data_IF_602870468552
#
_entry.id   IF_602870468552
#
_cell.length_a   1.000
_cell.length_b   1.000
_cell.length_c   1.000
_cell.angle_alpha   90.00
_cell.angle_beta   90.00
_cell.angle_gamma   90.00
#
_symmetry.space_group_name_H-M   'P 1'
#
loop_
_entity.id
_entity.type
_entity.pdbx_description
1 polymer ?
#
# COMPACT_ATOMS: atom_id res chain seq x y z
N UNK A 1 21.86 0.07 -4.13
CA UNK A 1 22.11 -1.12 -5.02
C UNK A 1 22.92 -2.54 -4.53
N UNK A 2 24.36 -2.55 -3.98
CA UNK A 2 25.06 -3.84 -3.31
C UNK A 2 24.65 -4.22 -2.17
N UNK A 3 24.15 -3.30 -1.13
CA UNK A 3 23.39 -3.14 0.53
C UNK A 3 22.40 -4.31 0.08
N UNK A 4 21.30 -3.75 -0.71
CA UNK A 4 20.11 -4.28 -1.14
C UNK A 4 20.38 -6.18 -1.47
N UNK A 5 21.15 -6.23 -3.12
CA UNK A 5 21.94 -7.74 -2.94
C UNK A 5 22.77 -8.32 -2.02
N UNK A 6 23.51 -7.65 -0.67
CA UNK A 6 23.53 -8.19 -0.10
C UNK A 6 22.70 -9.00 1.45
N UNK A 7 21.79 -8.18 1.18
CA UNK A 7 20.12 -8.15 2.13
C UNK A 7 19.48 -9.87 1.58
N UNK A 8 19.17 -9.33 0.35
CA UNK A 8 18.16 -10.41 -0.28
C UNK A 8 19.45 -11.65 -0.40
N UNK A 9 20.63 -11.87 0.07
CA UNK A 9 21.59 -12.84 -0.76
C UNK A 9 21.37 -13.56 0.95
N UNK A 10 21.52 -12.94 1.38
CA UNK A 10 21.55 -13.09 3.20
C UNK A 10 20.18 -13.97 3.62
N UNK A 11 18.88 -13.49 2.68
CA UNK A 11 18.05 -14.17 2.98
C UNK A 11 17.50 -15.33 2.61
N UNK A 12 18.00 -15.46 0.95
CA UNK A 12 17.75 -16.30 0.15
C UNK A 12 18.87 -17.54 0.92
N UNK A 13 20.08 -17.49 2.12
CA UNK A 13 20.55 -18.36 2.75
C UNK A 13 19.41 -18.82 3.65
N UNK A 14 19.49 -17.63 4.63
CA UNK A 14 18.73 -17.97 5.73
C UNK A 14 17.61 -18.61 6.04
N UNK A 15 16.88 -18.12 4.99
CA UNK A 15 15.40 -18.92 4.54
C UNK A 15 15.16 -20.45 4.80
N UNK A 16 15.73 -21.00 3.70
CA UNK A 16 16.37 -22.44 3.79
C UNK A 16 16.70 -23.45 4.78
N UNK A 17 17.93 -22.67 5.27
CA UNK A 17 18.23 -23.09 6.30
C UNK A 17 17.13 -23.33 7.44
N UNK A 18 16.38 -22.31 7.72
CA UNK A 18 15.89 -22.55 9.14
C UNK A 18 14.48 -23.03 8.59
N UNK A 19 14.19 -23.22 7.58
CA UNK A 19 12.72 -24.51 7.31
C UNK A 19 13.81 -25.83 7.38
N UNK A 20 14.92 -25.84 6.76
CA UNK A 20 15.73 -27.34 6.91
C UNK A 20 15.83 -27.54 8.49
N UNK A 21 16.07 -27.24 9.64
CA UNK A 21 16.20 -26.82 10.90
C UNK A 21 14.77 -27.50 11.43
N UNK A 22 13.97 -26.43 11.11
CA UNK A 22 11.96 -26.93 11.66
C UNK A 22 12.07 -27.89 10.99
N UNK A 23 11.93 -28.60 10.10
CA UNK A 23 11.76 -29.75 9.36
C UNK A 23 12.74 -31.28 10.21
N UNK A 24 13.96 -30.76 10.21
CA UNK A 24 14.80 -31.36 11.48
C UNK A 24 13.98 -32.18 12.67
N UNK A 25 13.71 -30.78 13.69
CA UNK A 25 13.33 -30.77 14.64
C UNK A 25 11.90 -31.53 14.91
N UNK A 26 11.07 -31.56 13.78
CA UNK A 26 9.69 -32.34 13.80
C UNK A 26 9.90 -33.41 13.64
N UNK A 27 10.73 -34.14 12.70
CA UNK A 27 11.27 -35.08 12.70
C UNK A 27 12.33 -36.24 13.74
N UNK A 28 12.75 -35.15 14.50
CA UNK A 28 13.43 -35.48 16.08
C UNK A 28 12.47 -36.12 16.88
N UNK A 29 11.42 -35.36 17.18
CA UNK A 29 10.05 -35.77 17.75
C UNK A 29 9.14 -36.53 17.40
N UNK A 30 8.97 -37.68 15.95
CA UNK A 30 8.10 -38.72 15.74
C UNK A 30 9.12 -39.83 14.65
N UNK A 31 8.81 -40.36 15.06
CA UNK A 31 9.19 -42.05 14.85
C UNK A 31 9.97 -41.93 13.75
N UNK A 32 10.42 -42.97 13.55
CA UNK A 32 11.34 -43.61 12.01
C UNK A 32 10.80 -43.27 10.80
N UNK A 33 9.07 -43.29 10.31
CA UNK A 33 9.07 -43.08 9.66
C UNK A 33 8.59 -41.95 8.84
N UNK A 34 9.22 -40.92 9.55
CA UNK A 34 9.18 -39.42 9.35
C UNK A 34 10.53 -38.83 8.18
N UNK A 35 11.47 -39.83 8.71
CA UNK A 35 12.69 -39.75 8.11
C UNK A 35 13.01 -40.02 6.57
N UNK A 36 11.83 -40.41 5.65
CA UNK A 36 12.01 -39.96 4.51
C UNK A 36 11.29 -39.03 3.88
N UNK A 37 10.50 -38.44 4.90
CA UNK A 37 9.55 -36.73 4.22
C UNK A 37 10.38 -35.86 3.77
N UNK A 38 10.13 -35.70 2.50
CA UNK A 38 10.58 -34.33 1.49
C UNK A 38 9.65 -33.22 2.16
N UNK A 39 10.67 -32.65 2.66
CA UNK A 39 9.99 -30.58 3.07
C UNK A 39 9.64 -30.61 1.38
N UNK A 40 8.63 -30.21 0.71
CA UNK A 40 8.21 -29.08 0.31
C UNK A 40 7.96 -27.51 0.33
N UNK A 41 9.24 -26.78 0.46
CA UNK A 41 9.07 -25.39 0.75
C UNK A 41 8.11 -24.47 0.40
N UNK A 42 7.07 -23.87 1.04
CA UNK A 42 6.11 -23.30 0.95
C UNK A 42 6.86 -22.04 0.69
N UNK A 43 6.78 -21.70 -0.86
CA UNK A 43 7.32 -19.86 -1.50
C UNK A 43 6.40 -18.55 -0.54
N UNK A 44 5.23 -18.90 -0.50
CA UNK A 44 4.62 -18.23 0.00
C UNK A 44 5.04 -17.31 1.07
N UNK A 45 5.51 -17.94 1.77
CA UNK A 45 6.32 -17.08 3.25
C UNK A 45 7.33 -16.29 2.68
N UNK A 46 8.58 -17.02 1.99
CA UNK A 46 9.61 -16.51 1.16
C UNK A 46 8.70 -15.10 0.74
N UNK A 47 7.33 -14.51 -0.10
CA UNK A 47 7.22 -13.85 -0.65
C UNK A 47 6.56 -12.61 0.27
N UNK A 48 6.16 -12.89 1.25
CA UNK A 48 5.74 -11.94 2.36
C UNK A 48 7.37 -10.89 3.06
N UNK A 49 8.27 -12.04 3.11
CA UNK A 49 9.47 -11.63 3.90
C UNK A 49 10.30 -10.83 2.44
N UNK A 50 10.24 -11.32 1.53
CA UNK A 50 10.90 -10.40 0.06
C UNK A 50 10.15 -9.33 -0.19
N UNK A 51 8.53 -9.28 -0.22
CA UNK A 51 7.94 -8.07 0.14
C UNK A 51 8.06 -7.09 1.07
N UNK A 52 7.98 -7.13 2.22
CA UNK A 52 8.45 -6.47 3.65
C UNK A 52 9.99 -5.80 3.15
N UNK A 53 11.00 -6.46 2.81
CA UNK A 53 12.15 -6.08 2.33
C UNK A 53 12.17 -4.93 1.14
N UNK A 54 11.36 -5.69 -0.13
CA UNK A 54 10.99 -4.52 -1.00
C UNK A 54 10.39 -2.86 -0.52
N UNK A 55 9.12 -3.29 0.80
CA UNK A 55 8.83 -2.09 1.53
C UNK A 55 9.80 -0.91 1.77
N UNK A 56 11.13 -1.61 2.50
CA UNK A 56 12.33 -0.91 2.78
C UNK A 56 12.66 -0.34 2.00
N UNK A 57 13.54 -0.97 1.13
CA UNK A 57 14.63 -0.80 0.35
C UNK A 57 14.22 -0.23 -0.80
N UNK A 58 13.49 -0.55 -1.36
CA UNK A 58 13.03 0.31 -2.53
C UNK A 58 12.67 1.99 -2.58
N UNK A 59 11.74 2.42 -1.42
CA UNK A 59 12.04 3.67 -0.87
C UNK A 59 13.10 3.85 -0.45
N UNK A 60 13.87 3.79 0.47
CA UNK A 60 15.36 4.05 0.39
C UNK A 60 16.09 4.17 -0.80
N UNK A 61 16.12 3.92 -2.18
CA UNK A 61 16.55 3.84 -3.05
C UNK A 61 16.58 4.58 -3.78
N UNK A 62 15.03 5.02 -4.30
CA UNK A 62 14.50 5.96 -4.97
C UNK A 62 14.77 7.48 -3.95
N UNK A 63 14.88 7.36 -2.98
CA UNK A 63 14.97 8.90 -1.65
C UNK A 63 16.52 9.40 -1.96
N UNK A 64 17.14 7.95 -2.26
CA UNK A 64 19.08 8.37 -2.33
C UNK A 64 18.88 9.10 -3.72
N UNK A 65 18.45 8.28 -4.73
CA UNK A 65 19.01 8.35 -5.85
C UNK A 65 17.88 10.03 -6.70
N UNK A 66 16.75 10.22 -5.73
CA UNK A 66 16.49 11.88 -5.95
C UNK A 66 16.59 13.07 -4.88
N UNK A 67 17.55 12.37 -4.09
CA UNK A 67 18.50 13.42 -2.92
C UNK A 67 18.56 14.76 -3.52
N UNK A 68 19.19 15.36 -4.58
CA UNK A 68 19.23 16.20 -5.52
C UNK A 68 18.09 17.06 -5.30
N UNK A 69 17.21 16.18 -5.48
CA UNK A 69 15.58 17.59 -5.68
C UNK A 69 15.83 18.13 -4.14
N UNK A 70 16.14 17.82 -3.25
CA UNK A 70 15.50 18.53 -1.89
C UNK A 70 17.11 19.30 -1.58
N UNK A 71 17.50 19.55 -2.06
CA UNK A 71 18.26 20.59 -1.97
C UNK A 71 18.74 21.72 -3.31
N UNK A 72 18.74 22.80 -3.02
CA UNK A 72 18.46 23.81 -3.71
C UNK A 72 19.74 23.75 -4.98
N UNK A 73 20.93 23.73 -4.28
CA UNK A 73 22.00 23.69 -5.13
C UNK A 73 22.46 23.08 -5.67
N UNK A 74 22.26 21.32 -5.14
CA UNK A 74 22.06 20.42 -6.49
C UNK A 74 20.91 20.26 -7.14
N UNK A 75 20.14 20.91 -6.86
CA UNK A 75 18.76 20.94 -8.18
C UNK A 75 18.90 21.96 -9.25
N UNK A 76 19.88 22.93 -8.66
CA UNK A 76 20.17 23.90 -9.86
C UNK A 76 21.28 23.40 -10.74
N UNK A 77 21.91 22.90 -10.34
CA UNK A 77 23.33 21.55 -10.60
C UNK A 77 22.96 21.07 -11.85
N UNK A 78 21.86 20.24 -11.36
CA UNK A 78 21.33 19.01 -12.15
C UNK A 78 20.18 19.26 -13.34
N UNK A 79 19.80 20.58 -13.15
CA UNK A 79 18.76 21.57 -14.29
C UNK A 79 19.58 22.26 -14.79
N UNK A 80 20.75 22.33 -14.78
CA UNK A 80 21.91 23.19 -15.88
C UNK A 80 22.34 22.33 -16.61
N UNK A 81 22.26 20.90 -16.48
CA UNK A 81 23.15 19.60 -17.46
C UNK A 81 21.98 20.38 -18.19
N UNK A 82 23.13 20.28 -19.77
CA UNK A 82 22.24 20.16 -20.88
C UNK A 82 21.52 19.09 -21.45
N UNK A 83 20.46 18.13 -20.55
CA UNK A 83 19.70 16.74 -20.91
C UNK A 83 18.35 17.21 -20.58
N UNK A 84 17.72 17.02 -21.64
CA UNK A 84 15.70 17.38 -21.18
C UNK A 84 15.36 16.48 -19.75
N UNK A 85 14.80 17.13 -19.63
CA UNK A 85 14.12 16.94 -17.79
C UNK A 85 13.86 15.47 -17.86
N UNK A 86 12.74 15.02 -19.09
CA UNK A 86 12.05 13.45 -18.59
C UNK A 86 12.76 12.48 -19.10
N UNK A 87 13.76 12.59 -19.91
CA UNK A 87 15.13 11.36 -20.45
C UNK A 87 15.85 11.43 -18.76
N UNK A 88 16.02 12.74 -18.41
CA UNK A 88 16.95 11.97 -16.82
C UNK A 88 16.30 11.49 -15.58
N UNK A 89 14.90 11.96 -15.75
CA UNK A 89 14.12 11.40 -14.71
C UNK A 89 13.73 9.39 -15.18
N UNK A 90 13.75 9.67 -16.62
CA UNK A 90 13.39 7.72 -16.74
C UNK A 90 14.48 6.91 -16.75
N UNK A 91 15.47 7.91 -16.65
CA UNK A 91 16.90 7.04 -16.37
C UNK A 91 17.46 7.16 -15.37
N UNK A 92 16.98 7.35 -13.91
CA UNK A 92 17.58 7.66 -12.82
C UNK A 92 16.19 6.11 -12.46
N UNK A 93 15.17 6.10 -12.71
CA UNK A 93 13.92 5.55 -12.29
C UNK A 93 14.75 4.10 -13.14
N UNK A 94 14.86 3.96 -13.80
CA UNK A 94 15.37 3.05 -14.61
C UNK A 94 16.51 2.27 -14.37
N UNK A 95 17.43 2.77 -13.98
CA UNK A 95 19.11 2.56 -12.93
C UNK A 95 18.01 1.48 -11.49
N UNK A 96 17.02 2.25 -11.03
CA UNK A 96 16.67 1.96 -9.53
C UNK A 96 15.51 0.35 -9.68
N UNK A 97 15.40 -0.01 -11.06
CA UNK A 97 14.54 -0.74 -11.36
C UNK A 97 15.12 -1.87 -11.64
N UNK A 98 16.08 -1.52 -12.50
CA UNK A 98 17.62 -2.46 -13.05
C UNK A 98 18.50 -3.29 -11.98
N UNK A 99 18.19 -2.30 -10.87
CA UNK A 99 19.05 -2.88 -9.47
C UNK A 99 18.04 -3.54 -8.71
N UNK A 100 16.58 -3.39 -8.51
CA UNK A 100 15.30 -4.17 -8.18
C UNK A 100 15.73 -5.42 -9.00
N UNK A 101 15.52 -5.34 -10.23
CA UNK A 101 15.72 -6.93 -10.97
C UNK A 101 16.79 -7.95 -10.13
N UNK A 102 17.99 -7.08 -10.04
CA UNK A 102 19.03 -7.95 -9.68
C UNK A 102 19.15 -8.37 -8.79
N UNK A 103 18.46 -7.63 -7.41
CA UNK A 103 18.36 -7.75 -6.20
C UNK A 103 17.73 -9.32 -6.30
N UNK A 104 16.42 -9.28 -6.51
CA UNK A 104 15.09 -10.33 -6.94
C UNK A 104 16.12 -11.56 -7.34
N UNK A 105 16.83 -11.17 -8.86
CA UNK A 105 17.34 -12.54 -9.24
C UNK A 105 18.36 -13.07 -8.22
N UNK A 106 19.49 -12.38 -7.50
CA UNK A 106 20.00 -12.46 -6.61
C UNK A 106 19.46 -13.56 -5.44
N UNK A 107 18.05 -12.98 -4.65
CA UNK A 107 17.63 -13.61 -3.92
C UNK A 107 17.02 -15.28 -4.48
N UNK A 108 16.70 -15.31 -5.77
CA UNK A 108 16.00 -16.38 -6.33
C UNK A 108 17.15 -17.00 -7.15
N UNK A 109 18.24 -17.27 -7.40
CA UNK A 109 19.18 -17.94 -7.23
C UNK A 109 19.89 -18.12 -5.57
N UNK A 110 19.87 -17.74 -5.26
CA UNK A 110 20.70 -18.04 -3.58
C UNK A 110 19.68 -19.18 -2.70
N UNK A 111 18.48 -18.79 -3.00
CA UNK A 111 17.31 -19.57 -2.49
C UNK A 111 17.51 -21.36 -3.34
N UNK A 112 17.28 -21.16 -4.46
CA UNK A 112 17.71 -22.16 -5.78
C UNK A 112 18.83 -23.51 -5.40
N UNK A 113 19.99 -22.72 -5.54
CA UNK A 113 21.60 -23.07 -4.96
C UNK A 113 20.98 -23.79 -3.46
N UNK A 114 20.83 -22.95 -2.54
CA UNK A 114 20.45 -23.49 -1.40
C UNK A 114 19.47 -24.81 -0.91
N UNK A 115 18.29 -24.60 -1.84
CA UNK A 115 17.49 -25.77 -2.04
C UNK A 115 18.11 -26.88 -2.64
N UNK A 116 19.05 -26.86 -3.57
CA UNK A 116 19.81 -27.74 -4.40
C UNK A 116 20.38 -28.42 -3.58
N UNK A 117 21.35 -27.77 -2.58
CA UNK A 117 22.07 -28.13 -1.93
C UNK A 117 21.94 -28.84 -0.47
N UNK A 118 20.17 -29.03 0.40
CA UNK A 118 19.82 -29.27 1.21
C UNK A 118 18.94 -30.65 0.85
N UNK A 119 19.26 -31.75 1.20
CA UNK A 119 19.17 -32.81 0.95
C UNK A 119 16.91 -33.30 1.44
N UNK A 120 17.09 -32.77 2.68
CA UNK A 120 15.80 -32.53 2.78
C UNK A 120 14.44 -31.56 2.34
N UNK A 121 14.52 -30.24 1.77
CA UNK A 121 14.05 -28.92 1.23
C UNK A 121 14.17 -29.26 -0.72
N UNK A 122 12.79 -29.23 -1.00
CA UNK A 122 12.48 -28.82 -2.50
C UNK A 122 12.13 -27.78 -2.48
N UNK A 123 11.77 -26.73 -3.34
CA UNK A 123 11.56 -25.95 -4.20
C UNK A 123 10.95 -26.02 -5.50
N UNK A 124 9.69 -26.26 -6.02
CA UNK A 124 9.41 -25.98 -7.11
C UNK A 124 9.42 -24.24 -7.85
N UNK A 125 10.04 -24.82 -9.22
CA UNK A 125 11.13 -23.28 -9.74
C UNK A 125 9.84 -22.63 -10.12
N UNK A 126 8.53 -23.35 -10.60
CA UNK A 126 7.45 -22.74 -10.97
C UNK A 126 6.84 -21.67 -9.90
N UNK A 127 6.79 -21.76 -9.10
CA UNK A 127 6.52 -21.18 -7.31
C UNK A 127 7.06 -20.34 -7.27
N UNK A 128 8.57 -20.37 -7.54
CA UNK A 128 9.58 -19.32 -7.12
C UNK A 128 9.77 -18.79 -8.12
N UNK A 129 9.65 -18.75 -9.92
CA UNK A 129 9.38 -17.29 -10.47
C UNK A 129 8.21 -16.86 -10.36
N UNK A 130 6.89 -17.26 -10.66
CA UNK A 130 6.10 -16.45 -9.92
C UNK A 130 6.10 -15.88 -8.57
N UNK A 131 6.63 -16.10 -7.78
CA UNK A 131 6.89 -15.21 -6.34
C UNK A 131 7.96 -14.06 -6.48
N UNK A 132 8.95 -14.15 -7.53
CA UNK A 132 9.90 -13.27 -8.13
C UNK A 132 9.09 -12.43 -8.88
N UNK A 133 7.90 -12.36 -9.76
CA UNK A 133 7.15 -11.84 -10.82
C UNK A 133 6.65 -10.72 -9.72
N UNK A 134 6.24 -11.43 -8.68
CA UNK A 134 5.48 -10.73 -7.78
C UNK A 134 5.40 -9.82 -6.61
N UNK A 135 6.64 -10.14 -6.47
CA UNK A 135 7.69 -9.27 -5.77
C UNK A 135 8.68 -8.50 -6.41
N UNK A 136 8.49 -8.28 -7.73
CA UNK A 136 9.22 -7.47 -8.71
C UNK A 136 7.78 -6.12 -9.00
N UNK A 137 6.51 -6.96 -9.49
CA UNK A 137 4.94 -5.96 -9.40
C UNK A 137 4.96 -5.04 -8.22
N UNK A 138 5.25 -5.83 -6.84
CA UNK A 138 5.32 -4.70 -6.08
C UNK A 138 6.35 -3.69 -5.60
N UNK A 139 7.50 -3.87 -5.82
CA UNK A 139 8.42 -3.26 -6.04
C UNK A 139 8.37 -1.68 -7.37
N UNK A 140 8.11 -2.42 -8.48
CA UNK A 140 7.59 -1.24 -9.68
C UNK A 140 6.14 -0.42 -9.23
N UNK A 141 5.22 -1.24 -8.09
CA UNK A 141 4.54 -0.03 -7.72
C UNK A 141 5.00 0.78 -6.45
N UNK A 142 6.37 0.44 -5.92
CA UNK A 142 6.68 1.25 -4.56
C UNK A 142 7.28 2.20 -5.64
N UNK A 143 7.88 2.15 -6.55
CA UNK A 143 8.77 3.02 -7.61
C UNK A 143 7.98 4.07 -8.15
N UNK A 144 6.74 3.74 -8.89
CA UNK A 144 5.81 4.63 -9.24
C UNK A 144 5.48 5.71 -8.14
N UNK A 145 4.38 5.35 -7.45
CA UNK A 145 4.22 5.64 -5.95
C UNK A 145 5.22 6.87 -5.40
N UNK A 146 6.60 6.26 -5.32
CA UNK A 146 7.33 7.29 -4.65
C UNK A 146 7.73 8.39 -5.76
N UNK A 147 7.87 7.88 -6.92
CA UNK A 147 7.87 8.86 -8.19
C UNK A 147 7.16 10.31 -8.33
N UNK A 148 5.55 9.82 -7.83
CA UNK A 148 4.47 10.64 -7.80
C UNK A 148 4.96 11.84 -6.60
N UNK A 149 4.95 11.26 -5.56
CA UNK A 149 5.79 11.81 -4.14
C UNK A 149 6.77 12.69 -4.06
N UNK A 150 7.55 12.22 -4.78
CA UNK A 150 8.86 12.82 -5.00
C UNK A 150 8.81 14.19 -5.75
N UNK A 151 8.06 13.91 -7.15
CA UNK A 151 7.89 14.75 -8.41
C UNK A 151 6.93 16.11 -7.76
N UNK A 152 6.35 15.56 -6.24
CA UNK A 152 5.36 16.73 -5.99
C UNK A 152 5.64 17.54 -4.26
N UNK A 153 6.68 16.93 -3.74
CA UNK A 153 7.70 17.65 -2.37
C UNK A 153 8.72 17.91 -2.79
N UNK A 154 9.36 18.66 -2.05
CA UNK A 154 10.59 19.37 -2.16
C UNK A 154 11.65 18.79 -0.58
N UNK A 155 11.07 18.50 0.21
CA UNK A 155 11.82 17.48 1.17
C UNK A 155 11.93 16.25 1.35
N UNK A 156 12.79 15.69 2.30
CA UNK A 156 12.87 14.18 2.30
C UNK A 156 11.46 13.39 3.03
N UNK A 157 11.59 14.71 4.43
CA UNK A 157 9.88 14.05 5.03
C UNK A 157 9.06 13.93 4.36
N UNK A 158 8.70 15.21 3.46
CA UNK A 158 7.33 15.34 3.12
C UNK A 158 7.70 14.29 1.66
N UNK A 159 8.51 14.00 0.97
CA UNK A 159 8.21 13.02 0.46
C UNK A 159 7.88 11.77 0.70
N UNK A 160 8.14 11.28 2.37
CA UNK A 160 7.65 9.71 2.69
C UNK A 160 6.29 9.90 2.88
N UNK A 161 5.48 11.23 3.62
CA UNK A 161 4.69 11.48 4.31
C UNK A 161 3.62 11.98 2.70
N UNK A 162 3.56 12.22 1.78
CA UNK A 162 2.79 12.34 0.33
C UNK A 162 2.98 11.27 -0.39
N UNK A 163 4.45 10.60 -0.53
CA UNK A 163 4.19 9.07 -0.95
C UNK A 163 3.22 8.25 -0.34
N UNK A 164 3.44 8.28 0.92
CA UNK A 164 2.33 7.10 1.84
C UNK A 164 0.96 8.06 2.00
N UNK A 165 0.71 9.07 2.36
CA UNK A 165 -0.70 9.74 1.45
C UNK A 165 -1.81 9.03 -0.33
N UNK A 166 -0.37 9.37 -1.05
CA UNK A 166 -0.92 8.95 -2.22
C UNK A 166 -1.44 7.46 -2.16
N UNK A 167 -0.19 7.07 -1.58
CA UNK A 167 -0.10 5.10 -1.80
C UNK A 167 -1.66 4.37 -0.59
N UNK A 168 -1.73 4.84 0.67
CA UNK A 168 -2.73 4.81 1.19
C UNK A 168 -4.40 4.98 0.72
N UNK A 169 -4.38 6.38 0.27
CA UNK A 169 -5.92 7.09 0.25
C UNK A 169 -6.62 6.47 -0.68
N UNK A 170 -5.97 5.50 -1.94
CA UNK A 170 -7.34 5.12 -2.67
C UNK A 170 -7.53 3.70 -2.13
N UNK A 171 -6.84 3.17 -1.68
CA UNK A 171 -7.19 1.65 -0.77
C UNK A 171 -7.96 1.99 0.35
N UNK A 172 -8.15 3.14 1.36
CA UNK A 172 -8.50 3.16 3.05
C UNK A 172 -9.82 3.62 2.32
N UNK A 173 -10.18 4.43 1.10
CA UNK A 173 -11.24 5.03 1.13
C UNK A 173 -11.80 3.84 0.16
N UNK A 174 -11.70 3.28 -0.41
CA UNK A 174 -12.41 2.24 -1.05
C UNK A 174 -12.63 0.79 0.00
N UNK A 175 -11.63 0.70 1.07
CA UNK A 175 -11.60 -0.24 2.21
C UNK A 175 -12.99 0.23 2.89
N UNK A 176 -13.04 1.35 3.60
CA UNK A 176 -13.72 2.30 4.50
C UNK A 176 -15.31 2.69 3.75
N UNK A 177 -15.67 2.59 2.20
CA UNK A 177 -16.78 2.29 2.24
C UNK A 177 -17.68 0.86 2.13
N UNK A 178 -16.64 -0.12 1.45
CA UNK A 178 -17.45 -1.04 1.72
C UNK A 178 -17.54 -1.71 3.05
N UNK A 179 -16.52 -1.23 3.93
CA UNK A 179 -17.12 -1.88 5.42
C UNK A 179 -17.96 -0.86 6.30
N UNK A 180 -17.99 -0.01 5.60
CA UNK A 180 -19.43 1.12 6.14
C UNK A 180 -20.39 0.41 5.32
N UNK A 181 -20.72 -0.06 4.46
CA UNK A 181 -21.63 -0.54 3.46
C UNK A 181 -22.37 -2.44 3.99
N UNK A 182 -21.16 -2.95 4.57
CA UNK A 182 -21.09 -4.04 5.13
C UNK A 182 -21.44 -4.37 6.60
N UNK A 183 -21.23 -3.20 7.07
CA UNK A 183 -21.93 -3.24 8.68
C UNK A 183 -23.13 -2.61 8.64
N UNK A 184 -24.08 -2.08 7.76
CA UNK A 184 -25.36 -1.86 7.69
C UNK A 184 -26.17 -2.30 6.95
N UNK A 185 -25.82 -3.25 5.86
CA UNK A 185 -26.07 -3.79 5.20
C UNK A 185 -27.10 -4.94 5.47
N UNK A 186 -28.33 -5.50 5.74
CA UNK A 186 -29.01 -6.55 6.15
C UNK A 186 -28.88 -7.87 5.52
N UNK A 187 -29.19 -7.14 4.01
CA UNK A 187 -29.56 -8.39 2.91
C UNK A 187 -28.83 -8.50 1.47
N UNK A 188 -27.06 -8.17 2.37
CA UNK A 188 -26.28 -8.00 1.10
C UNK A 188 -24.82 -8.99 1.37
N UNK A 189 -24.56 -9.58 0.81
CA UNK A 189 -23.44 -10.80 1.20
C UNK A 189 -22.51 -9.68 0.55
N UNK A 190 -22.56 -8.57 0.79
CA UNK A 190 -21.10 -7.85 0.72
C UNK A 190 -19.61 -8.04 1.18
N UNK A 191 -19.61 -9.27 2.57
CA UNK A 191 -18.31 -9.94 2.51
C UNK A 191 -17.83 -10.55 1.37
N UNK A 192 -18.17 -10.93 0.41
CA UNK A 192 -18.31 -12.32 -0.85
C UNK A 192 -17.79 -11.18 -1.74
N UNK A 193 -18.63 -10.39 -2.30
CA UNK A 193 -18.30 -9.04 -3.16
C UNK A 193 -17.21 -8.59 -2.72
N UNK A 194 -16.39 -8.22 -1.72
CA UNK A 194 -15.62 -7.39 -1.16
C UNK A 194 -14.52 -7.94 -1.23
N UNK A 195 -14.38 -9.64 -0.48
CA UNK A 195 -13.48 -10.31 -0.53
C UNK A 195 -12.68 -10.72 -1.84
N UNK A 196 -13.69 -10.93 -3.45
CA UNK A 196 -13.28 -10.95 -4.53
C UNK A 196 -13.02 -10.17 -5.06
N UNK A 197 -13.18 -8.87 -4.44
CA UNK A 197 -12.72 -6.79 -5.60
C UNK A 197 -11.52 -6.75 -4.98
N UNK A 198 -11.32 -7.15 -3.18
CA UNK A 198 -10.05 -6.75 -2.93
C UNK A 198 -8.74 -7.65 -3.14
N UNK A 199 -9.43 -8.87 -2.97
CA UNK A 199 -8.63 -10.60 -3.71
C UNK A 199 -8.02 -10.16 -5.21
N UNK A 200 -8.83 -9.75 -5.70
CA UNK A 200 -8.41 -9.26 -7.52
C UNK A 200 -7.53 -8.27 -7.61
N UNK A 201 -7.09 -7.60 -6.55
CA UNK A 201 -6.96 -5.78 -6.58
C UNK A 201 -5.36 -6.13 -6.44
N UNK A 202 -4.34 -5.02 -5.96
CA UNK A 202 -3.05 -5.28 -5.62
C UNK A 202 -2.77 -5.43 -4.86
N UNK A 203 -1.42 -6.11 -4.84
CA UNK A 203 -0.68 -6.89 -4.18
C UNK A 203 -0.70 -6.48 -2.52
N UNK A 204 -0.55 -5.03 -2.47
CA UNK A 204 -0.15 -4.16 -0.94
C UNK A 204 -1.74 -4.54 -0.76
N UNK A 205 -2.78 -4.69 -0.79
CA UNK A 205 -3.96 -4.50 -0.20
C UNK A 205 -4.01 -6.05 0.41
N UNK A 206 -3.83 -6.75 -0.71
CA UNK A 206 -3.86 -8.57 -0.31
C UNK A 206 -2.95 -8.74 0.96
N UNK A 207 -1.43 -8.48 0.72
CA UNK A 207 -0.74 -8.28 2.16
C UNK A 207 -1.81 -7.68 3.38
N UNK A 208 -2.21 -6.56 3.05
CA UNK A 208 -2.76 -6.09 4.35
C UNK A 208 -3.69 -6.81 4.70
N UNK A 209 -4.82 -7.37 4.07
CA UNK A 209 -5.73 -7.91 4.37
C UNK A 209 -5.51 -9.52 4.62
N UNK A 210 -4.33 -10.10 4.62
CA UNK A 210 -3.97 -11.47 5.32
C UNK A 210 -3.36 -10.79 6.60
N UNK A 211 -2.66 -9.83 7.11
CA UNK A 211 -1.91 -9.87 7.85
C UNK A 211 -3.12 -9.41 8.96
N UNK A 212 -4.73 -9.18 8.38
CA UNK A 212 -5.96 -9.07 9.36
C UNK A 212 -6.05 -10.25 9.57
N UNK A 213 -6.27 -11.20 9.52
CA UNK A 213 -6.53 -12.56 9.49
C UNK A 213 -7.99 -12.78 8.35
N UNK A 214 -8.20 -11.84 7.73
CA UNK A 214 -9.41 -12.11 6.47
C UNK A 214 -9.07 -12.48 5.11
N UNK A 215 -7.70 -13.01 4.63
CA UNK A 215 -7.16 -12.79 3.67
C UNK A 215 -6.96 -14.36 2.63
N UNK A 216 -7.42 -14.32 1.29
CA UNK A 216 -7.67 -15.16 0.38
C UNK A 216 -6.06 -15.87 0.04
N UNK A 217 -5.66 -16.42 -0.24
CA UNK A 217 -4.52 -17.03 -0.57
C UNK A 217 -3.77 -16.15 -1.46
N UNK A 218 -2.42 -16.02 -1.22
CA UNK A 218 -1.55 -14.69 -1.74
C UNK A 218 -1.10 -15.46 -2.90
N UNK A 219 -1.30 -16.45 -3.29
CA UNK A 219 -1.27 -17.19 -4.53
C UNK A 219 -1.75 -17.22 -5.92
N UNK A 220 -2.66 -16.01 -5.91
CA UNK A 220 -3.48 -15.53 -7.06
C UNK A 220 -2.43 -14.92 -8.05
N UNK A 221 -2.50 -15.18 -9.45
CA UNK A 221 -1.58 -14.09 -10.16
C UNK A 221 -2.11 -12.96 -10.60
N UNK A 222 -3.43 -13.01 -10.52
CA UNK A 222 -4.46 -12.18 -11.08
C UNK A 222 -3.99 -10.64 -10.15
N UNK A 223 -3.68 -10.50 -9.35
CA UNK A 223 -3.31 -9.36 -8.43
C UNK A 223 -1.89 -8.61 -9.09
N UNK A 224 -1.08 -9.39 -9.93
CA UNK A 224 -0.31 -8.66 -10.85
C UNK A 224 -0.28 -7.54 -11.65
N UNK A 225 -0.62 -8.07 -12.66
CA UNK A 225 -1.83 -6.81 -13.13
C UNK A 225 -1.56 -5.71 -12.87
N UNK A 226 -2.61 -5.76 -12.44
CA UNK A 226 -3.90 -4.44 -11.35
C UNK A 226 -2.56 -3.59 -10.79
N UNK A 227 -1.41 -3.98 -9.95
CA UNK A 227 -0.28 -3.63 -9.03
C UNK A 227 1.00 -3.05 -9.98
N UNK A 228 0.82 -3.42 -11.28
CA UNK A 228 2.02 -2.94 -12.57
C UNK A 228 0.78 -1.84 -13.06
N UNK A 229 -0.04 -2.10 -13.32
CA UNK A 229 -0.83 -0.53 -14.16
C UNK A 229 -1.05 0.37 -13.16
N UNK A 230 -1.28 0.10 -11.82
CA UNK A 230 -1.29 0.98 -10.59
C UNK A 230 0.13 1.68 -10.88
N UNK A 231 1.36 0.91 -10.27
CA UNK A 231 2.29 1.64 -10.63
C UNK A 231 2.87 2.57 -11.60
N UNK A 232 2.61 2.32 -12.91
CA UNK A 232 2.59 2.59 -14.26
C UNK A 232 1.78 3.72 -13.87
N UNK A 233 0.66 3.90 -13.96
CA UNK A 233 -0.11 5.44 -13.30
C UNK A 233 0.14 6.33 -12.75
N UNK A 234 0.75 6.13 -11.43
CA UNK A 234 1.54 7.14 -10.66
C UNK A 234 3.18 7.02 -11.18
N UNK A 235 3.93 5.99 -12.07
CA UNK A 235 5.35 6.62 -13.10
C UNK A 235 4.73 7.81 -13.79
N UNK A 236 3.73 7.42 -14.57
CA UNK A 236 3.10 8.42 -15.26
C UNK A 236 2.77 10.00 -14.98
N UNK A 237 2.09 10.08 -13.67
CA UNK A 237 1.84 11.01 -12.83
C UNK A 237 2.50 11.97 -12.63
N UNK A 238 4.12 11.29 -12.24
CA UNK A 238 4.86 11.53 -11.62
C UNK A 238 6.22 12.36 -12.18
N UNK A 239 6.38 11.43 -13.82
CA UNK A 239 7.11 11.59 -14.86
C UNK A 239 6.23 13.37 -15.01
N UNK A 240 4.89 13.71 -15.28
CA UNK A 240 4.43 14.93 -15.65
C UNK A 240 4.67 15.71 -14.69
N UNK A 241 4.25 15.60 -13.37
CA UNK A 241 4.75 16.49 -12.54
C UNK A 241 6.09 17.06 -12.69
N UNK A 242 7.07 15.88 -12.51
CA UNK A 242 8.83 16.13 -12.70
C UNK A 242 8.95 17.34 -14.06
N UNK A 243 8.35 16.94 -15.01
CA UNK A 243 9.15 17.83 -16.56
C UNK A 243 8.44 19.57 -15.90
N UNK A 244 7.27 19.57 -15.15
CA UNK A 244 6.79 21.32 -15.10
C UNK A 244 7.61 21.60 -13.68
N UNK A 245 7.68 20.70 -12.69
CA UNK A 245 8.47 21.46 -11.36
C UNK A 245 9.78 22.45 -11.91
N UNK A 246 9.41 23.59 -10.85
CA UNK A 246 10.23 24.30 -11.12
C UNK A 246 11.54 24.36 -9.77
N UNK A 247 12.91 24.55 -10.39
CA UNK A 247 13.96 24.57 -9.12
C UNK A 247 13.92 24.96 -7.72
N UNK A 248 12.96 26.29 -7.72
CA UNK A 248 12.75 26.77 -6.67
C UNK A 248 11.48 25.80 -5.47
N UNK A 249 11.16 24.75 -5.97
CA UNK A 249 10.37 24.35 -4.91
C UNK A 249 11.23 22.99 -4.15
N UNK A 250 12.72 22.97 -4.55
CA UNK A 250 13.95 22.63 -3.44
C UNK A 250 13.55 23.34 -2.56
N UNK A 251 13.37 22.29 -1.01
CA UNK A 251 13.42 22.73 0.46
C UNK A 251 11.95 23.11 0.83
N UNK A 252 11.08 23.15 0.07
CA UNK A 252 9.49 23.66 0.03
C UNK A 252 8.51 22.18 0.24
N UNK A 253 7.56 22.11 1.15
CA UNK A 253 7.30 21.41 1.56
C UNK A 253 6.51 20.65 0.44
N UNK A 254 5.69 21.24 -0.43
CA UNK A 254 4.87 20.94 -1.43
C UNK A 254 5.09 21.53 -2.75
N UNK A 255 5.00 21.38 -3.85
CA UNK A 255 4.75 21.94 -5.15
C UNK A 255 4.41 23.68 -4.76
N UNK A 256 2.80 23.50 -4.51
CA UNK A 256 2.16 24.70 -4.30
C UNK A 256 1.76 24.58 -2.95
N UNK A 257 1.14 25.47 -1.84
CA UNK A 257 0.23 25.05 -1.21
C UNK A 257 -0.82 24.75 -1.30
N UNK A 258 -1.71 24.78 -3.10
CA UNK A 258 -2.86 23.68 -3.06
C UNK A 258 -2.91 22.10 -2.79
N UNK A 259 -1.48 21.94 -3.49
CA UNK A 259 -1.35 20.38 -3.37
C UNK A 259 -1.07 20.18 -1.96
N UNK A 260 -0.09 20.68 -1.03
CA UNK A 260 -0.63 20.35 0.25
C UNK A 260 -1.81 20.79 1.15
N UNK A 261 -2.34 21.65 0.59
CA UNK A 261 -4.33 21.86 0.76
C UNK A 261 -4.75 20.20 0.85
N UNK A 262 -4.54 19.84 -0.29
CA UNK A 262 -5.06 19.05 -0.96
C UNK A 262 -4.99 17.44 -0.16
N UNK A 263 -3.46 17.13 0.11
CA UNK A 263 -2.81 16.12 0.63
C UNK A 263 -3.27 16.48 2.07
N UNK A 264 -3.36 17.14 2.78
CA UNK A 264 -4.00 17.60 4.29
C UNK A 264 -5.29 17.33 4.44
N UNK A 265 -5.96 17.47 3.68
CA UNK A 265 -7.15 17.32 3.35
C UNK A 265 -7.84 15.88 3.58
N UNK A 266 -7.45 15.23 2.35
CA UNK A 266 -6.88 13.79 1.75
C UNK A 266 -6.83 13.14 2.98
N UNK A 267 -5.39 13.50 3.80
CA UNK A 267 -5.16 12.18 5.30
C UNK A 267 -6.45 12.54 6.40
N UNK A 268 -6.63 13.90 6.46
CA UNK A 268 -7.66 14.12 7.55
C UNK A 268 -9.16 13.47 7.15
N UNK A 269 -9.60 13.61 6.24
CA UNK A 269 -10.90 12.78 5.57
C UNK A 269 -10.49 11.22 5.55
N UNK A 270 -9.73 10.17 5.28
CA UNK A 270 -9.37 8.86 5.01
C UNK A 270 -9.76 8.65 6.67
N UNK A 271 -9.22 9.12 7.96
CA UNK A 271 -9.76 9.27 9.37
C UNK A 271 -10.89 9.87 9.97
N UNK A 272 -11.36 10.48 8.99
CA UNK A 272 -13.15 11.04 9.31
C UNK A 272 -13.73 9.87 9.02
N UNK A 273 -13.70 8.75 7.99
CA UNK A 273 -14.09 7.85 7.19
C UNK A 273 -14.53 6.82 7.76
N UNK A 274 -13.85 6.47 9.00
CA UNK A 274 -14.08 5.78 10.51
C UNK A 274 -14.95 6.22 10.85
N UNK A 275 -15.07 7.56 11.25
CA UNK A 275 -16.16 7.98 12.04
C UNK A 275 -17.24 7.94 11.39
N UNK A 276 -17.33 8.41 10.42
CA UNK A 276 -18.82 7.84 9.22
C UNK A 276 -19.25 6.13 9.60
N UNK A 277 -18.59 5.48 9.67
CA UNK A 277 -18.74 4.06 9.80
C UNK A 277 -19.54 3.83 11.20
N UNK A 278 -18.84 4.22 12.33
CA UNK A 278 -19.24 4.14 13.44
C UNK A 278 -20.56 5.22 13.70
N UNK A 279 -20.48 6.38 13.23
CA UNK A 279 -21.97 7.20 12.75
C UNK A 279 -22.77 6.42 12.07
N UNK A 280 -22.48 5.44 10.93
CA UNK A 280 -23.48 4.93 10.37
C UNK A 280 -24.21 3.82 11.39
N UNK A 281 -23.36 2.96 11.74
CA UNK A 281 -23.61 1.92 12.46
C UNK A 281 -24.72 2.09 13.77
N UNK A 282 -24.64 3.62 14.75
CA UNK A 282 -25.34 4.37 15.55
C UNK A 282 -26.33 4.45 15.03
N UNK A 283 -27.13 4.92 13.75
CA UNK A 283 -28.11 5.31 13.54
C UNK A 283 -29.45 4.01 12.64
N UNK A 284 -28.24 2.72 12.35
CA UNK A 284 -29.14 1.34 11.98
C UNK A 284 -29.08 0.57 12.97
N UNK A 285 -28.03 0.55 14.17
CA UNK A 285 -27.58 -0.59 14.91
C UNK A 285 -28.20 -0.47 16.16
N UNK A 286 -29.61 -0.12 16.81
CA UNK A 286 -30.24 0.42 17.92
C UNK A 286 -29.33 1.28 18.79
N UNK A 287 -29.04 2.03 18.44
CA UNK A 287 -28.10 3.13 19.08
C UNK A 287 -27.32 3.79 19.79
N UNK A 288 -26.61 2.59 20.15
CA UNK A 288 -25.08 2.11 20.71
C UNK A 288 -24.93 3.59 21.42
N UNK A 289 -24.59 3.92 22.72
CA UNK A 289 -23.56 5.10 22.80
C UNK A 289 -21.97 4.87 22.52
N UNK A 290 -22.02 3.70 22.45
CA UNK A 290 -20.18 3.18 22.26
C UNK A 290 -20.20 4.01 20.86
N UNK A 291 -20.62 3.45 19.84
CA UNK A 291 -20.57 3.83 18.48
C UNK A 291 -20.61 5.67 18.74
N UNK A 292 -21.33 6.42 19.11
CA UNK A 292 -21.57 7.59 19.10
C UNK A 292 -20.21 8.39 19.15
N UNK A 293 -19.96 7.39 20.79
CA UNK A 293 -18.46 7.81 21.09
C UNK A 293 -17.35 7.48 20.33
N UNK A 294 -17.01 6.27 19.82
CA UNK A 294 -16.13 6.01 18.91
C UNK A 294 -16.00 7.15 17.28
N UNK A 295 -17.11 7.30 16.94
CA UNK A 295 -17.36 8.73 16.10
C UNK A 295 -16.80 9.91 16.50
N UNK A 296 -17.00 10.42 17.82
CA UNK A 296 -16.53 11.46 17.85
C UNK A 296 -14.86 11.76 18.39
N UNK A 297 -14.24 10.22 19.06
CA UNK A 297 -13.11 10.18 19.04
C UNK A 297 -12.70 10.25 17.26
N UNK A 298 -12.82 9.60 16.75
CA UNK A 298 -12.61 9.09 15.14
C UNK A 298 -12.66 10.78 14.53
N UNK A 299 -13.52 11.64 14.36
CA UNK A 299 -13.29 13.14 14.50
C UNK A 299 -12.28 13.91 15.03
N UNK A 300 -12.19 13.46 15.92
CA UNK A 300 -11.41 14.57 16.81
C UNK A 300 -9.67 14.57 16.60
N UNK A 301 -9.64 12.91 16.29
CA UNK A 301 -8.69 12.79 15.85
C UNK A 301 -8.04 12.73 13.78
N UNK A 302 -9.23 12.65 13.06
CA UNK A 302 -8.82 13.72 12.30
C UNK A 302 -8.78 14.88 12.23
N UNK A 303 -9.33 15.84 12.86
CA UNK A 303 -8.64 17.04 13.10
C UNK A 303 -7.17 16.85 13.34
N UNK A 304 -6.80 16.71 14.36
CA UNK A 304 -5.33 15.77 14.61
C UNK A 304 -4.06 16.18 14.00
N UNK A 305 -4.92 14.67 13.23
CA UNK A 305 -3.99 14.56 11.86
C UNK A 305 -4.28 15.41 10.80
N UNK A 306 -4.96 16.63 10.41
CA UNK A 306 -5.20 17.76 9.94
C UNK A 306 -4.33 18.49 10.42
N UNK A 307 -3.95 19.16 11.36
CA UNK A 307 -2.76 20.16 12.43
C UNK A 307 -1.62 19.31 12.09
N UNK A 308 -1.31 18.09 12.44
CA UNK A 308 -0.47 17.58 12.68
C UNK A 308 0.78 17.59 11.28
N UNK A 309 -0.82 17.03 10.21
CA UNK A 309 0.52 17.15 9.00
C UNK A 309 0.82 18.47 8.40
N UNK A 310 0.11 19.81 9.30
CA UNK A 310 0.35 21.08 8.31
C UNK A 310 1.91 21.35 9.44
N UNK A 311 1.73 21.42 10.81
CA UNK A 311 2.94 21.55 11.25
C UNK A 311 4.07 20.54 10.91
N UNK A 312 3.56 19.30 11.14
CA UNK A 312 5.18 18.60 10.08
C UNK A 312 5.52 18.79 8.68
N UNK A 313 4.66 19.70 7.74
CA UNK A 313 5.18 19.78 6.62
C UNK A 313 5.71 20.79 6.37
N UNK A 314 5.06 22.33 7.47
CA UNK A 314 5.35 23.49 7.02
C UNK A 314 6.19 24.05 8.24
N UNK A 315 6.59 23.05 9.55
CA UNK A 315 7.43 23.77 10.76
C UNK A 315 6.92 24.84 11.24
N UNK A 316 5.92 25.82 10.75
CA UNK A 316 5.13 27.25 11.40
C UNK A 316 4.08 27.05 12.09
N UNK A 317 3.87 27.33 12.80
CA UNK A 317 2.35 27.39 13.50
C UNK A 317 1.64 28.60 13.19
N UNK A 318 2.23 29.79 12.53
CA UNK A 318 1.39 30.40 11.60
C UNK A 318 0.79 30.21 10.47
N UNK A 319 0.92 29.20 9.88
CA UNK A 319 0.54 28.36 8.90
C UNK A 319 -0.95 27.85 9.10
N UNK A 320 -0.53 26.75 10.13
CA UNK A 320 -1.84 26.29 11.06
C UNK A 320 -3.00 27.15 11.14
N UNK A 321 -2.87 28.78 11.96
CA UNK A 321 -4.02 29.32 11.71
C UNK A 321 -4.44 29.96 10.22
N UNK A 322 -3.71 29.97 9.15
CA UNK A 322 -4.05 29.84 7.83
C UNK A 322 -4.50 28.61 7.62
N UNK A 323 -4.41 27.10 7.49
CA UNK A 323 -5.30 26.20 7.14
C UNK A 323 -6.77 26.13 8.16
N UNK A 324 -6.46 26.49 8.66
CA UNK A 324 -7.54 26.48 9.62
C UNK A 324 -8.93 26.99 8.79
N UNK A 325 -8.96 27.57 8.37
CA UNK A 325 -10.08 28.47 7.37
C UNK A 325 -10.80 27.45 6.40
N UNK A 326 -9.95 26.69 6.06
CA UNK A 326 -9.88 25.12 5.01
C UNK A 326 -10.96 23.77 6.11
N UNK A 327 -10.87 24.08 6.73
CA UNK A 327 -11.52 22.84 7.52
C UNK A 327 -12.96 23.02 7.51
N UNK A 328 -13.73 23.91 7.16
CA UNK A 328 -15.33 23.82 7.17
C UNK A 328 -15.53 22.96 5.44
N UNK A 329 -14.69 22.77 4.44
CA UNK A 329 -14.70 22.21 3.63
C UNK A 329 -14.85 20.52 4.17
N UNK A 330 -13.36 20.48 4.53
CA UNK A 330 -13.86 18.89 5.56
C UNK A 330 -14.79 18.40 5.81
N UNK A 331 -15.82 19.61 6.67
CA UNK A 331 -16.63 19.19 7.43
C UNK A 331 -17.93 18.69 6.42
N UNK A 332 -18.04 19.77 5.50
CA UNK A 332 -19.09 19.67 4.13
C UNK A 332 -18.65 18.33 3.85
N UNK A 333 -17.34 17.88 2.93
CA UNK A 333 -16.98 17.07 2.65
C UNK A 333 -17.57 15.42 3.42
N UNK A 334 -17.39 15.15 4.54
CA UNK A 334 -17.43 14.30 5.58
C UNK A 334 -19.13 14.41 5.62
N UNK A 335 -19.47 15.48 5.71
CA UNK A 335 -21.57 15.57 6.31
C UNK A 335 -22.03 15.07 4.60
N UNK A 336 -21.75 15.09 3.28
CA UNK A 336 -21.46 14.99 2.13
C UNK A 336 -21.80 13.33 1.75
N UNK A 337 -20.58 12.97 2.29
CA UNK A 337 -20.19 11.47 2.30
C UNK A 337 -21.05 10.57 2.97
N UNK A 338 -21.44 11.21 4.56
CA UNK A 338 -22.43 10.70 5.19
C UNK A 338 -24.25 10.27 4.78
N UNK A 339 -24.05 11.60 4.03
CA UNK A 339 -25.62 11.91 3.42
C UNK A 339 -25.53 10.80 2.15
N UNK A 340 -24.58 10.73 1.43
CA UNK A 340 -24.73 9.54 0.21
C UNK A 340 -24.62 8.16 0.64
N UNK A 341 -24.38 7.71 1.63
CA UNK A 341 -23.87 6.56 2.54
C UNK A 341 -25.36 6.24 3.08
N UNK A 342 -25.81 6.81 3.64
CA UNK A 342 -27.26 6.76 3.79
C UNK A 342 -28.22 6.27 2.59
N UNK A 343 -28.03 7.43 1.60
CA UNK A 343 -28.97 7.01 0.39
C UNK A 343 -28.63 5.67 -0.19
N UNK A 344 -26.88 5.37 -0.29
CA UNK A 344 -26.89 4.09 -0.50
C UNK A 344 -27.45 2.64 0.25
N UNK A 345 -27.20 2.79 1.55
CA UNK A 345 -27.63 1.94 2.54
C UNK A 345 -29.45 1.27 2.47
N UNK A 346 -30.00 2.85 2.14
CA UNK A 346 -31.47 3.04 2.18
C UNK A 346 -31.65 2.27 1.00
N UNK A 347 -31.27 2.23 0.04
CA UNK A 347 -31.17 1.63 -1.83
C UNK A 347 -31.30 0.37 -1.36
N UNK A 348 -30.17 -0.37 -0.85
CA UNK A 348 -29.82 -1.87 -0.82
C UNK A 348 -31.08 -2.07 0.15
N UNK A 349 -31.49 -1.60 1.30
CA UNK A 349 -32.25 -2.37 2.34
C UNK A 349 -33.74 -2.03 1.55
N UNK A 350 -34.37 -1.30 0.47
CA UNK A 350 -35.26 -1.16 0.19
C UNK A 350 -35.11 -1.85 -1.21
N UNK A 351 -34.58 -2.77 -1.33
CA UNK A 351 -34.56 -3.85 -2.66
C UNK A 351 -35.19 -5.16 -1.68
N UNK A 352 -36.71 -5.36 -2.73
CA UNK A 352 -37.00 -6.70 -2.46
C UNK A 352 -36.98 -7.61 -3.39
N UNK A 353 -36.72 -9.21 -2.78
CA UNK A 353 -36.54 -10.04 -3.20
C UNK A 353 -37.32 -10.35 -4.25
N UNK A 354 -37.30 -10.54 -5.61
CA UNK A 354 -38.68 -10.86 -6.19
C UNK A 354 -38.75 -12.78 -5.88
N UNK A 355 -39.26 -13.52 -5.74
CA UNK A 355 -39.59 -14.97 -5.65
C UNK A 355 -39.11 -15.28 -6.86
N UNK A 356 -40.17 -15.04 -7.86
CA UNK A 356 -40.44 -15.12 -9.30
C UNK A 356 -38.52 -15.39 -9.98
N UNK A 357 -38.20 -14.82 -9.64
CA UNK A 357 -36.55 -14.65 -10.33
C UNK A 357 -35.60 -15.00 -9.44
N UNK A 358 -35.36 -15.57 -8.06
CA UNK A 358 -34.95 -16.46 -7.58
C UNK A 358 -34.88 -18.18 -7.81
N UNK A 359 -34.05 -18.90 -8.26
CA UNK A 359 -33.68 -20.21 -8.40
C UNK A 359 -33.57 -21.14 -7.26
N UNK A 360 -32.87 -20.11 -5.83
CA UNK A 360 -32.61 -20.94 -4.93
C UNK A 360 -32.59 -20.08 -3.81
N UNK A 361 -33.23 -20.61 -2.38
CA UNK A 361 -33.28 -19.95 -1.03
C UNK A 361 -32.57 -21.19 -0.66
N UNK A 362 -31.38 -20.81 -0.32
CA UNK A 362 -30.54 -21.38 0.84
C UNK A 362 -30.67 -21.18 2.45
N UNK A 363 -31.44 -21.65 2.98
CA UNK A 363 -31.58 -21.43 4.11
C UNK A 363 -30.84 -22.35 5.49
N UNK A 364 -29.37 -21.18 5.79
CA UNK A 364 -28.49 -21.78 6.94
C UNK A 364 -29.15 -21.69 8.52
#
# INVERSE_FOLDING_TARGET
GILGCIIYALIGIMVPIGANISVRSVTNNYSVAATQAVYVFDVKYMMIVSAAIAVIIVPIMMLVAFNFLNKRNSCDFYHAIPVKRLPAFVGIIMAVVLWTIIMIFVETFTISVMCGSLPRVKVECRSLMITAVKTFALAFFFIGVLSAGISLSGTLFSNIVVSGVIMLAPRFMIIAVIDIIGSVAECYPVSDIMSKFLDSGNFLTQIMRKMTGNGADIGSFDAVIPTVVEGMVYFILGAFVYVHRKSETAQKPSLTYGVQSVLRMVSAYLCSLVGVGFLMSYFTNYGSMAHLFYAAVMFVLAVLVYIMYELLTSHKWSMVGRSLKQLPILIILVAVTFAAMKIVVYGINSYRIVPERTQYIEIE
#
